data_IF_762381703346
#
_entry.id   IF_762381703346
#
_cell.length_a   1.000
_cell.length_b   1.000
_cell.length_c   1.000
_cell.angle_alpha   90.00
_cell.angle_beta   90.00
_cell.angle_gamma   90.00
#
_symmetry.space_group_name_H-M   'P 1'
#
loop_
_entity.id
_entity.type
_entity.pdbx_description
1 polymer ?
#
# COMPACT_ATOMS: atom_id res chain seq x y z
N UNK A 1 5.24 -5.83 -20.00
CA UNK A 1 4.00 -6.58 -19.14
C UNK A 1 2.89 -5.45 -19.12
N UNK A 2 1.64 -5.52 -19.37
CA UNK A 2 0.86 -4.07 -18.86
C UNK A 2 0.45 -4.29 -17.20
N UNK A 3 0.94 -3.56 -16.55
CA UNK A 3 0.94 -3.75 -15.07
C UNK A 3 -0.27 -2.07 -14.44
N UNK A 4 -0.77 -2.67 -13.51
CA UNK A 4 -1.61 -1.86 -13.02
C UNK A 4 -1.14 -1.72 -11.95
N UNK A 5 -0.87 -0.41 -11.12
CA UNK A 5 -0.10 0.00 -9.64
C UNK A 5 -0.87 0.89 -9.20
N UNK A 6 -1.89 0.81 -8.05
CA UNK A 6 -2.90 1.29 -7.46
C UNK A 6 -1.73 1.77 -6.49
N UNK A 7 -2.38 3.05 -6.07
CA UNK A 7 -1.78 4.29 -5.57
C UNK A 7 0.22 4.20 -5.58
N UNK A 8 -0.03 4.53 -7.02
CA UNK A 8 1.38 4.17 -7.62
C UNK A 8 2.49 5.67 -7.60
N UNK A 9 1.13 6.82 -7.28
CA UNK A 9 1.95 8.37 -7.03
C UNK A 9 2.40 8.34 -5.92
N UNK A 10 1.93 7.33 -4.75
CA UNK A 10 2.38 7.56 -3.60
C UNK A 10 4.41 7.32 -3.52
N UNK A 11 4.63 7.39 -1.94
CA UNK A 11 5.97 6.76 -1.61
C UNK A 11 6.37 5.34 -2.29
N UNK A 12 5.79 4.51 -1.72
CA UNK A 12 6.19 3.15 -1.87
C UNK A 12 5.94 2.61 -3.71
N UNK A 13 4.84 3.24 -4.40
CA UNK A 13 3.90 2.88 -5.23
C UNK A 13 5.35 3.61 -6.29
N UNK A 14 5.41 4.84 -6.14
CA UNK A 14 5.98 5.80 -7.09
C UNK A 14 7.32 5.03 -7.65
N UNK A 15 8.33 4.50 -6.26
CA UNK A 15 9.30 3.42 -6.56
C UNK A 15 9.05 2.42 -7.32
N UNK A 16 8.53 1.87 -7.07
CA UNK A 16 7.94 0.42 -7.41
C UNK A 16 7.42 0.75 -9.07
N UNK A 17 6.88 2.26 -9.37
CA UNK A 17 6.52 2.36 -11.16
C UNK A 17 7.90 2.37 -11.85
N UNK A 18 9.07 3.22 -11.06
CA UNK A 18 10.27 3.15 -11.40
C UNK A 18 11.27 1.96 -11.88
N UNK A 19 11.30 0.93 -10.98
CA UNK A 19 11.55 -0.60 -11.11
C UNK A 19 10.77 -1.35 -12.21
N UNK A 20 9.53 -0.98 -12.45
CA UNK A 20 8.22 -1.71 -13.41
C UNK A 20 8.81 -0.90 -15.16
N UNK A 21 8.89 0.19 -14.98
CA UNK A 21 9.42 0.92 -16.06
C UNK A 21 11.07 0.57 -16.62
N UNK A 22 11.88 0.76 -15.38
CA UNK A 22 13.01 0.29 -15.85
C UNK A 22 13.49 -1.54 -16.24
N UNK A 23 12.08 -2.24 -15.90
CA UNK A 23 12.08 -3.77 -16.95
C UNK A 23 11.73 -3.56 -18.17
N UNK A 24 11.04 -2.43 -19.02
CA UNK A 24 10.42 -2.45 -19.84
C UNK A 24 8.65 -2.45 -19.48
N UNK A 25 8.33 -2.62 -18.38
CA UNK A 25 6.82 -2.57 -18.42
C UNK A 25 5.98 -1.14 -19.23
N UNK A 26 4.56 -1.79 -19.68
CA UNK A 26 3.70 -0.14 -19.42
C UNK A 26 2.97 -0.70 -18.31
N UNK A 27 2.60 0.84 -17.70
CA UNK A 27 2.30 0.83 -16.34
C UNK A 27 1.55 2.18 -16.22
N UNK A 28 0.08 1.19 -15.88
CA UNK A 28 -1.03 2.35 -15.76
C UNK A 28 -1.28 2.44 -14.32
N UNK A 29 -0.84 3.81 -13.89
CA UNK A 29 -1.02 4.39 -12.36
C UNK A 29 -2.58 4.62 -11.99
N UNK A 30 -3.30 4.54 -10.76
CA UNK A 30 -4.52 4.38 -10.81
C UNK A 30 -4.21 4.91 -9.17
N UNK A 31 -4.43 6.35 -8.89
CA UNK A 31 -4.16 7.10 -7.43
C UNK A 31 -5.37 8.01 -7.94
N UNK A 32 -6.07 8.52 -6.58
CA UNK A 32 -6.94 9.70 -6.48
C UNK A 32 -6.00 11.02 -5.98
N UNK A 33 -4.75 11.08 -5.95
CA UNK A 33 -3.97 12.11 -5.64
C UNK A 33 -4.15 12.41 -3.94
N UNK A 34 -4.97 11.93 -3.29
CA UNK A 34 -5.20 12.44 -1.98
C UNK A 34 -4.10 12.48 -1.10
N UNK A 35 -3.05 11.67 -1.59
CA UNK A 35 -1.91 11.54 -0.65
C UNK A 35 -0.51 11.13 -2.04
N UNK A 36 -0.99 10.65 -2.90
CA UNK A 36 -0.22 10.58 -3.89
C UNK A 36 0.40 12.00 -4.69
N UNK A 37 1.84 12.34 -5.31
CA UNK A 37 1.74 13.24 -6.06
C UNK A 37 2.25 12.92 -7.10
N UNK A 38 1.72 13.43 -8.39
CA UNK A 38 1.92 13.49 -9.80
C UNK A 38 3.31 13.62 -10.06
N UNK A 39 4.03 14.50 -9.27
CA UNK A 39 5.26 14.84 -9.58
C UNK A 39 6.28 13.73 -9.54
N UNK A 40 5.91 12.72 -8.73
CA UNK A 40 6.96 11.43 -8.56
C UNK A 40 6.90 10.70 -9.93
N UNK A 41 6.13 10.45 -10.83
CA UNK A 41 6.08 10.25 -11.92
C UNK A 41 6.47 11.12 -13.10
N UNK A 42 6.58 12.25 -12.63
CA UNK A 42 6.30 13.21 -14.03
C UNK A 42 7.90 13.01 -14.86
N UNK A 43 8.82 12.36 -14.27
CA UNK A 43 10.21 12.14 -15.06
C UNK A 43 9.50 10.99 -16.02
N UNK A 44 8.74 10.26 -15.84
CA UNK A 44 8.49 9.17 -16.90
C UNK A 44 7.93 9.75 -17.92
N UNK A 45 7.93 9.54 -19.37
CA UNK A 45 7.82 10.34 -20.56
C UNK A 45 6.46 9.20 -21.49
N UNK A 46 6.83 8.26 -21.42
CA UNK A 46 6.41 7.41 -22.48
C UNK A 46 5.47 6.43 -21.91
N UNK A 47 6.09 5.58 -20.51
CA UNK A 47 5.41 3.82 -20.14
C UNK A 47 4.84 4.20 -19.06
N UNK A 48 4.48 5.21 -18.90
CA UNK A 48 3.50 5.56 -17.39
C UNK A 48 2.61 6.47 -18.02
N UNK A 49 1.34 5.62 -17.55
CA UNK A 49 -0.39 6.63 -17.55
C UNK A 49 -1.33 6.70 -16.05
N UNK A 50 -0.78 8.02 -15.70
CA UNK A 50 -1.40 7.95 -14.53
C UNK A 50 -2.97 8.16 -14.93
N UNK A 51 -3.87 8.25 -14.41
CA UNK A 51 -5.34 8.07 -14.10
C UNK A 51 -5.68 8.81 -12.69
N UNK A 52 -6.58 9.46 -12.52
CA UNK A 52 -7.07 10.16 -11.36
C UNK A 52 -7.90 9.31 -11.11
N UNK A 53 -8.01 8.60 -10.21
CA UNK A 53 -9.18 8.16 -9.96
C UNK A 53 -9.60 7.38 -8.57
N UNK A 54 -10.64 7.41 -8.02
CA UNK A 54 -10.71 6.81 -6.42
C UNK A 54 -11.27 5.03 -6.30
N UNK A 55 -10.46 4.49 -6.09
CA UNK A 55 -10.66 3.03 -6.45
C UNK A 55 -11.77 2.63 -5.60
N UNK A 56 -12.28 3.58 -4.81
CA UNK A 56 -13.29 3.11 -4.00
C UNK A 56 -14.49 3.05 -5.26
N UNK A 57 -14.78 3.82 -6.00
CA UNK A 57 -15.54 3.89 -7.16
C UNK A 57 -15.03 2.85 -8.18
N UNK A 58 -16.01 2.10 -7.93
CA UNK A 58 -15.74 0.57 -8.62
C UNK A 58 -16.57 0.66 -10.36
N UNK A 59 -17.13 1.20 -10.79
CA UNK A 59 -17.94 1.66 -12.16
C UNK A 59 -16.57 2.53 -12.77
N UNK A 60 -15.92 3.53 -12.07
CA UNK A 60 -15.10 4.13 -12.45
C UNK A 60 -13.58 3.90 -12.65
N UNK A 61 -13.42 2.75 -12.00
CA UNK A 61 -12.02 2.20 -11.73
C UNK A 61 -11.84 0.85 -12.72
N UNK A 62 -13.02 0.51 -12.73
CA UNK A 62 -12.83 -1.22 -13.69
C UNK A 62 -12.88 -1.05 -14.80
N UNK A 63 -13.09 -0.45 -15.76
CA UNK A 63 -13.21 -0.52 -16.76
C UNK A 63 -11.01 -0.66 -17.35
N UNK A 64 -10.25 0.20 -16.29
CA UNK A 64 -8.68 0.11 -16.52
C UNK A 64 -8.24 -1.00 -16.40
N UNK A 65 -8.82 -2.10 -15.74
CA UNK A 65 -8.46 -3.24 -15.77
C UNK A 65 -8.15 -4.20 -17.31
N UNK A 66 -8.97 -4.12 -18.14
CA UNK A 66 -8.86 -4.45 -19.45
C UNK A 66 -7.53 -4.61 -19.94
N UNK A 67 -7.27 -6.06 -20.23
CA UNK A 67 -6.02 -6.59 -20.86
C UNK A 67 -4.84 -6.18 -20.21
N UNK A 68 -4.71 -6.04 -18.87
CA UNK A 68 -3.74 -6.16 -17.81
C UNK A 68 -3.43 -7.11 -17.64
N UNK A 69 -1.73 -7.43 -17.30
CA UNK A 69 -1.36 -8.95 -16.87
C UNK A 69 -1.26 -9.08 -15.39
N UNK A 70 -1.34 -7.69 -14.51
CA UNK A 70 -0.87 -8.06 -13.36
C UNK A 70 -0.90 -6.62 -12.76
N UNK A 71 -1.32 -6.51 -11.18
CA UNK A 71 -2.09 -5.35 -10.37
C UNK A 71 -0.95 -5.60 -9.28
N UNK A 72 -0.02 -4.74 -9.08
CA UNK A 72 0.68 -4.26 -7.80
C UNK A 72 -0.54 -2.82 -7.13
N UNK A 73 -0.95 -3.96 -5.76
CA UNK A 73 -2.12 -2.90 -4.91
C UNK A 73 -1.18 -2.54 -3.74
N UNK A 74 -1.06 -1.01 -3.83
CA UNK A 74 -0.50 -0.49 -3.00
C UNK A 74 -1.84 0.57 -2.18
N UNK A 75 -2.59 1.32 -2.78
CA UNK A 75 -3.16 1.83 -2.02
C UNK A 75 -3.73 1.97 -0.95
N UNK A 76 -3.88 2.67 -0.44
CA UNK A 76 -4.79 2.56 1.35
C UNK A 76 -4.93 4.00 1.77
N UNK A 77 -5.33 4.05 2.99
CA UNK A 77 -5.16 5.01 4.00
C UNK A 77 -3.58 5.47 4.68
N UNK A 78 -2.64 6.02 4.24
CA UNK A 78 -1.43 6.01 4.48
C UNK A 78 -0.98 6.57 6.52
N UNK A 79 -2.75 7.58 6.51
CA UNK A 79 -2.09 7.90 8.40
C UNK A 79 -3.57 7.02 8.92
N UNK A 80 -2.76 6.05 9.97
CA UNK A 80 -3.40 5.32 10.59
C UNK A 80 -4.21 5.77 11.79
N UNK A 81 -3.61 7.26 12.65
CA UNK A 81 -4.22 8.53 13.21
C UNK A 81 -5.80 8.75 12.42
N UNK A 82 -5.73 8.67 11.49
CA UNK A 82 -7.31 9.40 10.53
C UNK A 82 -7.96 8.45 10.89
N UNK A 83 -8.18 7.09 11.13
CA UNK A 83 -9.25 5.78 11.11
C UNK A 83 -9.47 6.21 12.59
N UNK A 84 -8.81 7.14 13.72
CA UNK A 84 -9.19 6.84 14.98
C UNK A 84 -10.40 8.27 14.87
N UNK A 85 -9.87 9.12 14.23
CA UNK A 85 -11.21 10.15 13.75
C UNK A 85 -12.20 10.26 13.10
N UNK A 86 -12.33 9.34 11.62
CA UNK A 86 -13.09 8.87 10.61
C UNK A 86 -13.06 7.17 10.38
N UNK A 87 -14.05 6.64 11.38
CA UNK A 87 -13.65 5.09 11.33
C UNK A 87 -13.99 4.58 10.49
N UNK A 88 -14.50 4.63 9.36
CA UNK A 88 -15.23 3.85 7.94
C UNK A 88 -13.69 4.11 6.91
N UNK A 89 -12.47 4.99 6.93
CA UNK A 89 -11.82 5.69 6.25
C UNK A 89 -11.01 4.34 5.75
N UNK A 90 -10.72 3.51 6.64
CA UNK A 90 -9.87 2.51 6.78
C UNK A 90 -10.51 0.94 6.20
N UNK A 91 -12.03 0.97 6.55
CA UNK A 91 -13.05 0.73 5.97
C UNK A 91 -13.14 0.09 4.38
N UNK A 92 -13.46 1.95 3.95
CA UNK A 92 -13.53 2.13 2.69
C UNK A 92 -12.12 2.19 2.06
N UNK A 93 -11.44 2.49 2.49
CA UNK A 93 -9.99 2.72 1.49
C UNK A 93 -9.05 1.79 1.67
N UNK A 94 -9.21 0.82 2.28
CA UNK A 94 -8.74 -0.46 2.95
C UNK A 94 -8.92 -1.78 2.18
N UNK A 95 -10.29 -1.87 2.85
CA UNK A 95 -11.56 -3.22 2.97
C UNK A 95 -11.86 -2.90 1.17
N UNK A 96 -12.77 -2.30 1.39
CA UNK A 96 -13.96 -2.13 0.27
C UNK A 96 -13.38 -2.05 -1.02
N UNK A 97 -12.12 -1.03 -1.21
CA UNK A 97 -11.05 -0.65 -2.17
C UNK A 97 -10.53 -2.16 -2.55
N UNK A 98 -9.88 -2.58 -1.90
CA UNK A 98 -9.19 -3.99 -1.91
C UNK A 98 -10.51 -5.21 -2.87
N UNK A 99 -11.36 -5.31 -2.30
CA UNK A 99 -12.44 -5.68 -2.74
C UNK A 99 -12.85 -5.67 -4.67
N UNK A 100 -13.04 -4.19 -4.38
CA UNK A 100 -13.22 -3.49 -5.96
C UNK A 100 -12.23 -4.04 -6.73
N UNK A 101 -10.89 -3.90 -6.45
CA UNK A 101 -9.63 -4.31 -7.12
C UNK A 101 -9.46 -5.84 -7.51
N UNK A 102 -9.84 -6.62 -6.74
CA UNK A 102 -10.05 -8.17 -7.00
C UNK A 102 -11.39 -8.75 -7.57
N UNK A 103 -12.35 -8.04 -7.34
CA UNK A 103 -13.88 -7.94 -8.20
C UNK A 103 -13.56 -7.75 -9.83
N UNK A 104 -12.56 -6.71 -10.01
CA UNK A 104 -12.03 -6.13 -11.56
C UNK A 104 -11.37 -6.86 -12.06
N UNK A 105 -10.58 -7.81 -11.43
CA UNK A 105 -9.38 -8.42 -11.83
C UNK A 105 -10.29 -9.68 -12.36
N UNK A 106 -10.98 -10.37 -11.90
CA UNK A 106 -11.89 -11.50 -11.98
C UNK A 106 -12.48 -10.75 -13.01
N UNK A 107 -13.56 -10.17 -12.89
CA UNK A 107 -14.17 -9.45 -14.49
C UNK A 107 -13.51 -9.53 -15.78
N UNK A 108 -12.23 -9.30 -15.52
CA UNK A 108 -11.54 -8.71 -16.44
C UNK A 108 -10.55 -9.78 -17.21
N UNK A 109 -10.55 -10.83 -16.05
CA UNK A 109 -9.40 -11.97 -16.30
C UNK A 109 -8.54 -11.54 -15.78
N UNK A 110 -7.64 -10.55 -14.88
CA UNK A 110 -6.11 -10.19 -14.65
C UNK A 110 -6.01 -11.68 -13.85
N UNK A 111 -4.82 -12.33 -14.08
CA UNK A 111 -4.43 -13.42 -13.41
C UNK A 111 -3.55 -13.17 -11.79
N UNK A 112 -3.06 -11.83 -11.60
CA UNK A 112 -2.06 -11.70 -11.01
C UNK A 112 -1.79 -10.88 -10.15
N UNK A 113 -1.86 -11.02 -9.06
CA UNK A 113 -1.92 -9.71 -7.48
C UNK A 113 -0.84 -10.02 -6.71
N UNK A 114 0.03 -8.41 -6.74
CA UNK A 114 1.02 -8.33 -5.45
C UNK A 114 0.05 -7.19 -4.41
N UNK A 115 -0.09 -8.05 -3.39
CA UNK A 115 -0.77 -6.97 -2.65
C UNK A 115 0.11 -6.51 -1.28
N UNK A 116 0.23 -5.19 -1.16
CA UNK A 116 1.10 -4.66 0.19
C UNK A 116 -0.03 -4.82 1.14
N UNK A 117 0.75 -5.84 1.87
CA UNK A 117 0.07 -5.98 3.97
C UNK A 117 0.94 -5.18 4.30
N UNK A 118 1.00 -5.40 5.97
CA UNK A 118 1.69 -4.53 6.91
C UNK A 118 1.99 -5.77 8.58
N UNK A 119 2.87 -5.48 8.74
CA UNK A 119 3.17 -5.99 10.02
C UNK A 119 2.07 -6.03 11.04
N UNK A 120 1.64 -4.71 10.96
CA UNK A 120 0.63 -4.67 12.01
C UNK A 120 -0.41 -4.84 11.90
N UNK A 121 -0.62 -6.47 10.87
CA UNK A 121 -1.83 -7.64 10.92
C UNK A 121 -1.55 -8.61 12.12
N UNK A 122 0.04 -8.93 12.66
CA UNK A 122 0.41 -9.47 13.76
C UNK A 122 -0.40 -9.14 15.09
N UNK A 123 -0.69 -7.81 15.31
CA UNK A 123 -0.80 -7.43 16.93
C UNK A 123 0.20 -7.53 17.44
N UNK A 124 -0.12 -6.88 18.78
CA UNK A 124 0.81 -6.32 19.62
C UNK A 124 1.75 -8.13 20.33
N UNK A 125 1.03 -8.89 20.24
CA UNK A 125 1.45 -10.04 20.97
C UNK A 125 2.58 -11.02 20.27
N UNK A 126 2.86 -10.53 18.83
CA UNK A 126 3.53 -11.73 18.36
C UNK A 126 5.08 -11.39 18.82
N UNK A 127 5.12 -12.55 18.66
CA UNK A 127 6.92 -13.09 19.06
C UNK A 127 7.99 -12.11 17.96
N UNK A 128 8.69 -11.92 18.59
CA UNK A 128 10.09 -11.07 17.90
C UNK A 128 11.32 -11.88 17.92
N UNK A 129 11.83 -12.23 16.64
CA UNK A 129 11.49 -12.05 15.16
C UNK A 129 9.96 -13.12 14.94
N UNK A 130 8.94 -12.42 14.25
CA UNK A 130 7.66 -12.71 13.81
C UNK A 130 7.91 -13.90 12.99
N UNK A 131 7.44 -15.10 12.90
CA UNK A 131 7.47 -15.68 11.53
C UNK A 131 5.88 -15.63 10.76
N UNK A 132 6.40 -15.93 9.83
CA UNK A 132 5.19 -15.48 8.34
C UNK A 132 3.85 -16.01 8.82
N UNK A 133 4.43 -17.47 9.09
CA UNK A 133 3.20 -18.15 9.83
C UNK A 133 2.36 -17.99 11.24
N UNK A 134 3.19 -17.14 11.95
CA UNK A 134 1.81 -16.62 12.98
C UNK A 134 0.99 -16.63 12.75
N UNK A 135 0.34 -16.64 13.66
CA UNK A 135 -1.40 -16.80 13.73
C UNK A 135 -2.36 -16.97 14.98
N UNK A 136 -2.84 -16.62 15.52
CA UNK A 136 -4.34 -16.07 14.99
C UNK A 136 -4.27 -14.32 14.37
N UNK A 137 -3.82 -13.36 13.44
CA UNK A 137 -3.66 -11.97 13.53
C UNK A 137 -4.57 -11.54 13.93
N UNK A 138 -4.45 -10.91 15.19
CA UNK A 138 -5.04 -10.10 15.72
C UNK A 138 -5.17 -8.51 15.61
N UNK A 139 -5.02 -7.42 14.90
CA UNK A 139 -5.02 -6.53 14.70
C UNK A 139 -5.20 -5.35 16.08
N UNK A 140 -4.57 -4.67 16.44
CA UNK A 140 -5.60 -3.80 17.23
C UNK A 140 -5.74 -2.19 16.85
N UNK A 141 -5.71 -2.28 15.41
CA UNK A 141 -6.03 -0.79 14.54
C UNK A 141 -6.70 -1.19 13.21
N UNK A 142 -7.65 0.06 13.13
CA UNK A 142 -8.57 -0.11 11.74
C UNK A 142 -7.63 -0.48 10.80
N UNK A 143 -6.65 0.40 10.40
CA UNK A 143 -5.58 -0.21 9.69
C UNK A 143 -5.06 -1.23 9.41
N UNK A 144 -4.75 -2.01 10.50
CA UNK A 144 -4.82 -3.23 10.67
C UNK A 144 -5.65 -4.17 10.34
N UNK A 145 -6.61 -4.13 10.45
CA UNK A 145 -8.49 -4.81 10.40
C UNK A 145 -8.26 -4.62 8.75
N UNK A 146 -8.10 -3.30 8.24
CA UNK A 146 -8.51 -3.53 6.91
C UNK A 146 -7.57 -4.24 6.18
N UNK A 147 -6.04 -4.20 6.61
CA UNK A 147 -4.94 -5.22 5.91
C UNK A 147 -5.25 -6.67 5.92
N UNK A 148 -5.59 -6.95 7.07
CA UNK A 148 -6.46 -8.40 7.74
C UNK A 148 -7.30 -9.00 7.05
N UNK A 149 -8.14 -8.12 6.66
CA UNK A 149 -9.62 -8.61 5.58
C UNK A 149 -8.73 -8.12 4.22
N UNK A 150 -7.91 -7.05 3.90
CA UNK A 150 -7.42 -7.43 2.58
C UNK A 150 -6.67 -9.31 2.04
N UNK A 151 -5.88 -9.33 3.41
CA UNK A 151 -5.20 -10.26 3.03
C UNK A 151 -6.29 -11.80 2.83
N UNK A 152 -7.42 -11.38 3.31
CA UNK A 152 -8.61 -12.77 3.47
C UNK A 152 -9.29 -12.46 1.69
N UNK A 153 -9.94 -11.39 1.66
CA UNK A 153 -10.03 -11.29 0.38
C UNK A 153 -9.27 -11.41 -0.95
N UNK A 154 -8.11 -11.67 -0.97
CA UNK A 154 -6.86 -11.69 -1.67
C UNK A 154 -7.00 -13.28 -1.93
N UNK A 155 -6.67 -14.17 -0.39
CA UNK A 155 -6.68 -15.55 -0.75
C UNK A 155 -8.09 -16.00 -1.44
N UNK A 156 -9.36 -15.67 -0.71
CA UNK A 156 -10.37 -16.00 -0.89
C UNK A 156 -10.37 -16.08 -2.92
N UNK A 157 -10.39 -15.07 -3.09
CA UNK A 157 -10.34 -14.89 -4.71
C UNK A 157 -9.38 -16.15 -5.35
N UNK A 158 -8.18 -16.41 -4.61
CA UNK A 158 -6.81 -17.18 -5.28
C UNK A 158 -7.77 -18.08 -5.33
N UNK A 159 -8.25 -18.71 -4.30
CA UNK A 159 -8.91 -20.16 -3.78
C UNK A 159 -10.54 -20.41 -4.84
N UNK A 160 -10.79 -19.44 -5.08
CA UNK A 160 -12.38 -19.56 -5.34
C UNK A 160 -11.94 -19.32 -6.83
N UNK A 161 -11.90 -18.21 -7.95
CA UNK A 161 -10.95 -18.08 -8.76
C UNK A 161 -10.09 -18.36 -9.57
N UNK A 162 -9.27 -19.11 -9.21
CA UNK A 162 -7.81 -19.34 -9.40
C UNK A 162 -6.90 -18.45 -9.90
N UNK A 163 -6.69 -17.43 -8.98
CA UNK A 163 -6.11 -15.77 -9.16
C UNK A 163 -4.40 -16.52 -8.46
N UNK A 164 -3.62 -15.53 -9.27
CA UNK A 164 -2.22 -16.27 -8.25
C UNK A 164 -1.86 -14.71 -7.30
N UNK A 165 -2.00 -14.80 -5.76
CA UNK A 165 -1.63 -13.85 -5.16
C UNK A 165 -0.33 -13.87 -4.44
N UNK A 166 -0.17 -12.62 -4.23
CA UNK A 166 1.22 -12.39 -3.45
C UNK A 166 1.08 -11.72 -2.32
N UNK A 167 1.28 -11.57 -1.13
CA UNK A 167 1.33 -10.88 -0.16
C UNK A 167 2.32 -10.35 0.50
N UNK A 168 2.55 -9.11 0.51
CA UNK A 168 3.80 -8.58 1.18
C UNK A 168 3.64 -7.79 2.79
N UNK A 169 3.59 -8.22 3.82
CA UNK A 169 3.37 -7.77 5.01
C UNK A 169 5.02 -6.80 5.26
N UNK A 170 4.75 -5.96 4.85
CA UNK A 170 5.99 -4.72 5.03
C UNK A 170 6.13 -4.50 6.39
N UNK A 171 7.47 -3.86 6.70
CA UNK A 171 7.52 -3.51 7.71
C UNK A 171 8.04 -1.87 7.99
N UNK A 172 8.40 -1.34 8.26
CA UNK A 172 8.56 0.22 8.21
C UNK A 172 9.34 0.51 7.31
N UNK A 173 9.04 1.01 6.12
CA UNK A 173 9.78 1.69 4.73
C UNK A 173 9.81 2.71 4.72
N UNK A 174 11.25 3.21 4.56
CA UNK A 174 11.93 4.37 4.89
C UNK A 174 12.50 4.58 3.33
N UNK A 175 12.92 6.17 3.02
CA UNK A 175 13.62 6.52 1.84
C UNK A 175 13.54 7.63 1.25
N UNK A 176 13.67 8.04 -0.24
CA UNK A 176 13.36 8.98 -0.72
C UNK A 176 12.10 9.05 -1.34
N UNK A 177 11.23 10.48 -1.47
CA UNK A 177 10.07 10.63 -1.43
C UNK A 177 8.53 9.79 -0.23
N UNK A 178 9.80 9.67 0.77
CA UNK A 178 8.87 9.43 1.77
C UNK A 178 7.72 11.02 2.76
N UNK A 179 6.71 10.64 2.86
CA UNK A 179 6.43 11.91 3.23
C UNK A 179 5.60 12.18 4.84
N UNK A 180 5.87 10.95 5.47
CA UNK A 180 5.60 10.43 6.39
C UNK A 180 6.07 8.88 7.44
N UNK A 181 6.03 9.20 8.84
CA UNK A 181 6.61 8.18 10.05
C UNK A 181 7.76 8.94 10.41
N UNK A 182 7.97 7.85 11.79
CA UNK A 182 9.32 8.38 12.94
C UNK A 182 10.13 9.01 12.28
N UNK A 183 11.01 9.03 10.79
CA UNK A 183 12.43 9.05 10.80
C UNK A 183 11.78 10.70 9.94
N UNK A 184 10.98 10.57 9.34
CA UNK A 184 10.42 11.81 8.61
C UNK A 184 9.98 13.11 9.87
N UNK A 185 9.17 12.71 10.54
CA UNK A 185 8.95 13.60 12.25
C UNK A 185 10.15 13.75 12.59
N UNK A 186 10.74 13.07 13.04
CA UNK A 186 12.29 13.07 13.23
C UNK A 186 12.95 14.11 13.02
N UNK A 187 13.17 14.20 11.90
CA UNK A 187 13.94 14.99 10.86
C UNK A 187 13.66 16.86 10.33
N UNK A 188 12.21 16.50 10.66
CA UNK A 188 11.39 18.29 10.90
C UNK A 188 10.76 18.78 11.74
N UNK A 189 10.95 17.88 13.13
CA UNK A 189 11.26 18.23 14.37
C UNK A 189 12.83 19.06 14.67
N UNK A 190 14.08 18.15 14.22
CA UNK A 190 14.88 18.73 14.42
C UNK A 190 15.27 20.32 13.27
N UNK A 191 14.39 20.37 12.38
CA UNK A 191 14.80 21.10 11.36
C UNK A 191 13.88 22.49 12.08
N UNK A 192 12.95 22.31 12.81
CA UNK A 192 12.45 23.03 13.42
C UNK A 192 12.76 23.79 14.73
N UNK A 193 13.76 22.83 15.36
CA UNK A 193 14.11 23.17 16.84
C UNK A 193 15.51 22.45 16.79
N UNK A 194 16.26 22.59 16.58
CA UNK A 194 17.92 21.72 16.65
C UNK A 194 18.40 21.05 18.13
N UNK A 195 17.78 21.84 19.36
CA UNK A 195 18.58 21.41 20.35
C UNK A 195 17.38 20.64 21.35
N UNK A 196 15.94 20.21 20.53
CA UNK A 196 15.40 19.28 21.34
C UNK A 196 14.39 18.53 20.18
N UNK A 197 14.42 16.94 20.56
CA UNK A 197 13.64 16.35 20.07
C UNK A 197 12.47 15.45 20.73
N UNK A 198 11.33 15.70 20.22
CA UNK A 198 9.89 15.47 21.29
C UNK A 198 9.73 14.18 20.29
N UNK A 199 10.27 12.86 21.53
CA UNK A 199 10.18 11.60 21.47
C UNK A 199 8.82 10.85 22.24
N UNK A 200 7.82 10.50 20.96
CA UNK A 200 6.12 10.42 21.66
C UNK A 200 6.61 8.64 22.32
N UNK A 201 6.19 8.40 23.93
CA UNK A 201 6.55 7.33 24.25
C UNK A 201 7.58 7.48 25.48
N UNK A 202 8.68 6.27 25.60
CA UNK A 202 9.79 5.91 26.62
C UNK A 202 10.81 6.04 25.66
N UNK A 203 10.63 5.65 24.36
CA UNK A 203 11.84 5.38 23.80
C UNK A 203 12.66 4.23 23.44
N UNK A 204 11.85 3.19 23.96
CA UNK A 204 12.18 1.90 24.27
C UNK A 204 11.70 0.83 22.90
N UNK A 205 10.97 1.71 22.24
CA UNK A 205 10.51 1.17 20.88
C UNK A 205 11.41 0.63 19.82
N UNK A 206 11.58 -0.63 19.90
CA UNK A 206 12.43 -1.41 18.47
C UNK A 206 11.61 -1.55 17.50
N UNK A 207 11.87 -1.04 16.14
CA UNK A 207 10.72 -1.45 14.99
C UNK A 207 11.99 -1.92 13.86
N UNK A 208 11.69 -2.68 12.84
CA UNK A 208 12.82 -3.43 11.50
C UNK A 208 12.13 -1.92 10.33
N UNK A 209 12.94 -1.66 9.75
CA UNK A 209 13.35 -0.55 8.65
C UNK A 209 13.59 -1.19 7.20
N UNK A 210 13.26 -1.05 6.26
CA UNK A 210 13.77 -1.41 4.74
C UNK A 210 13.62 0.08 4.18
N UNK A 211 14.90 -0.22 3.53
CA UNK A 211 15.13 1.05 2.45
C UNK A 211 14.36 1.02 0.99
N UNK A 212 13.59 1.85 0.80
CA UNK A 212 12.24 1.57 -0.57
C UNK A 212 12.80 0.97 -1.90
N UNK A 213 14.64 1.09 -2.02
CA UNK A 213 14.92 0.32 -3.02
C UNK A 213 15.12 -1.05 -2.88
N UNK A 214 15.45 -1.56 -1.52
CA UNK A 214 15.20 -3.18 -1.38
C UNK A 214 13.90 -3.88 -1.51
#
# INVERSE_FOLDING_TARGET
MRSIVTGGAGFIGSHFVDRLVSRGDDVLVLDNLSSGKAEFLAHHTSNVTLVNVDITDFDAMSPHFEGVDIVYHFAANPDIRLGTQITDTDLKQGTIATYNVVESMRIHNVPTIMFASSSVVYGDNAPMPTPENHGPSLPISLYGASKSAGESLVSSWVGTFGLQGYIFRFANIIGDRGTHGVIFDFIHKLKRNPSELEVLGDGRQEKSYMEVGD
#
